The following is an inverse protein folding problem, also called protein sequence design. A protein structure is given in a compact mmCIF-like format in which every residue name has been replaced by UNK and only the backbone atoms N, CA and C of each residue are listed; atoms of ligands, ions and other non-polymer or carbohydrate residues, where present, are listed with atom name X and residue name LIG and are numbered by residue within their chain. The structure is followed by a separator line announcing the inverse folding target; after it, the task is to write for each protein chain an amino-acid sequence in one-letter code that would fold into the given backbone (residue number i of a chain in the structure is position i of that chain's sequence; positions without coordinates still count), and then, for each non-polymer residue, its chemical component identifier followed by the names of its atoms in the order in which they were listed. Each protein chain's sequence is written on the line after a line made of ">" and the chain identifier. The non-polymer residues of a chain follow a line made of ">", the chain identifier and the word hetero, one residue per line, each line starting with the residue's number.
data_IF_858746502659
#
_entry.id   IF_858746502659
#
_cell.length_a   1.000
_cell.length_b   1.000
_cell.length_c   1.000
_cell.angle_alpha   90.00
_cell.angle_beta   90.00
_cell.angle_gamma   90.00
#
_symmetry.space_group_name_H-M   'P 1'
#
loop_
_entity.id
_entity.type
_entity.pdbx_description
1 polymer ?
#
# COMPACT_ATOMS: atom_id res chain seq x y z
N UNK A 1 27.09 -3.19 -3.01
CA UNK A 1 27.43 -2.74 -3.68
C UNK A 1 25.87 -2.21 -3.88
N UNK A 2 25.33 -0.96 -4.14
CA UNK A 2 24.33 -0.13 -4.02
C UNK A 2 24.06 0.12 -5.58
N UNK A 3 23.62 -0.92 -6.09
CA UNK A 3 22.92 -1.14 -7.42
C UNK A 3 21.63 -0.92 -7.59
N UNK A 4 21.69 0.64 -8.32
CA UNK A 4 20.60 1.08 -8.79
C UNK A 4 19.91 0.60 -9.86
N UNK A 5 19.16 -0.09 -9.09
CA UNK A 5 18.44 -1.39 -10.46
C UNK A 5 17.68 -0.80 -10.94
N UNK A 6 17.44 -1.36 -12.28
CA UNK A 6 16.79 -0.98 -13.27
C UNK A 6 15.15 -0.75 -13.50
N UNK A 7 14.67 -0.88 -12.17
CA UNK A 7 13.07 -1.19 -12.01
C UNK A 7 12.09 -0.14 -12.56
N UNK A 8 10.97 -0.73 -13.10
CA UNK A 8 9.88 0.16 -12.91
C UNK A 8 9.31 0.71 -12.23
N UNK A 9 9.31 2.46 -12.16
CA UNK A 9 9.04 3.17 -10.87
C UNK A 9 7.89 2.90 -10.73
N UNK A 10 7.90 2.16 -8.87
CA UNK A 10 6.77 1.96 -8.05
C UNK A 10 6.05 2.70 -7.26
N UNK A 11 5.31 3.07 -6.68
CA UNK A 11 4.91 4.25 -5.09
C UNK A 11 3.56 3.84 -5.40
N UNK A 12 2.99 4.52 -4.04
CA UNK A 12 1.60 4.03 -3.84
C UNK A 12 1.28 5.81 -3.38
N UNK A 13 -0.13 5.84 -4.28
CA UNK A 13 -0.71 7.24 -3.85
C UNK A 13 -1.79 7.47 -3.03
N UNK A 14 -2.05 8.26 -2.70
CA UNK A 14 -3.04 9.01 -1.41
C UNK A 14 -3.91 9.83 -1.73
N UNK A 15 -5.34 9.13 -1.67
CA UNK A 15 -6.53 10.24 -1.95
C UNK A 15 -7.51 10.15 -0.53
N UNK A 16 -6.92 10.85 0.58
CA UNK A 16 -7.33 10.84 1.74
C UNK A 16 -7.07 9.50 2.60
N UNK A 17 -8.08 8.76 2.93
CA UNK A 17 -7.65 7.30 3.23
C UNK A 17 -7.60 6.15 2.47
N UNK A 18 -7.67 6.43 0.94
CA UNK A 18 -7.78 5.45 0.14
C UNK A 18 -6.59 5.67 -0.44
N UNK A 19 -5.77 4.68 -0.59
CA UNK A 19 -4.42 3.96 -1.09
C UNK A 19 -4.56 3.41 -2.50
N UNK A 20 -3.49 3.96 -3.06
CA UNK A 20 -3.36 2.95 -4.39
C UNK A 20 -2.38 2.81 -4.87
N UNK A 21 -1.82 1.71 -5.28
CA UNK A 21 -0.46 1.55 -5.70
C UNK A 21 -0.39 1.41 -6.96
N UNK A 22 0.80 2.23 -7.18
CA UNK A 22 1.05 2.12 -8.93
C UNK A 22 2.59 1.75 -9.52
N UNK A 23 2.98 1.52 -10.67
CA UNK A 23 3.94 1.03 -11.63
C UNK A 23 3.85 1.64 -13.09
N UNK A 24 5.17 2.40 -13.16
CA UNK A 24 5.27 2.93 -14.58
C UNK A 24 4.22 1.76 -16.12
N UNK A 25 4.34 0.62 -15.30
CA UNK A 25 3.34 -0.20 -16.59
C UNK A 25 1.57 -0.23 -16.28
N UNK A 26 0.95 0.72 -15.04
CA UNK A 26 0.07 0.79 -14.86
C UNK A 26 -1.21 0.57 -16.12
N UNK A 27 -1.83 -0.17 -16.30
CA UNK A 27 -2.68 0.48 -17.68
C UNK A 27 -3.52 0.84 -17.66
N UNK A 28 -4.27 0.73 -16.54
CA UNK A 28 -5.97 1.69 -15.94
C UNK A 28 -6.33 2.41 -15.14
N UNK A 29 -6.42 3.48 -15.19
CA UNK A 29 -6.38 4.35 -13.95
C UNK A 29 -7.76 4.92 -13.75
N UNK A 30 -8.13 5.03 -13.03
CA UNK A 30 -9.51 5.88 -12.28
C UNK A 30 -9.05 7.35 -12.30
N UNK A 31 -10.49 8.24 -12.75
CA UNK A 31 -9.98 9.79 -12.62
C UNK A 31 -10.00 10.36 -11.36
N UNK A 32 -8.96 11.07 -11.11
CA UNK A 32 -8.66 11.77 -9.62
C UNK A 32 -10.11 12.04 -9.56
N UNK A 33 -10.91 13.15 -9.93
CA UNK A 33 -12.55 13.40 -9.00
C UNK A 33 -12.98 12.10 -8.75
N UNK A 34 -13.15 11.53 -9.77
CA UNK A 34 -14.23 9.66 -9.18
C UNK A 34 -13.42 9.43 -7.71
N UNK A 35 -12.08 8.95 -8.09
CA UNK A 35 -11.19 8.30 -6.72
C UNK A 35 -11.34 9.40 -5.73
N UNK A 36 -11.33 10.56 -5.31
CA UNK A 36 -11.41 11.56 -4.70
C UNK A 36 -12.60 11.43 -4.10
N UNK A 37 -13.97 11.84 -4.70
CA UNK A 37 -15.03 11.34 -4.63
C UNK A 37 -15.51 10.02 -3.42
N UNK A 38 -14.97 9.45 -3.98
CA UNK A 38 -15.09 7.56 -3.10
C UNK A 38 -14.37 8.18 -1.99
N UNK A 39 -13.18 8.35 -2.11
CA UNK A 39 -12.72 8.25 -0.75
C UNK A 39 -13.08 9.35 0.34
N UNK A 40 -14.00 10.57 0.00
CA UNK A 40 -14.87 11.63 0.81
C UNK A 40 -15.67 10.42 1.46
N UNK A 41 -16.46 9.77 0.99
CA UNK A 41 -17.48 8.72 1.37
C UNK A 41 -16.95 8.05 1.98
N UNK A 42 -15.64 7.41 1.91
CA UNK A 42 -15.39 6.37 2.80
C UNK A 42 -14.91 7.02 3.91
N UNK A 43 -14.24 8.32 3.87
CA UNK A 43 -13.96 8.66 5.28
C UNK A 43 -15.42 8.99 6.18
N UNK A 44 -16.07 9.72 5.49
CA UNK A 44 -17.77 10.32 5.99
C UNK A 44 -18.07 9.12 6.87
N UNK A 45 -17.72 7.69 5.95
CA UNK A 45 -19.39 6.93 6.90
C UNK A 45 -18.16 5.62 7.25
N UNK A 46 -17.03 6.35 7.75
CA UNK A 46 -16.04 5.18 8.48
C UNK A 46 -15.48 3.89 8.33
N UNK A 47 -15.39 3.92 6.52
CA UNK A 47 -14.95 2.27 5.88
C UNK A 47 -16.55 1.60 5.65
N UNK A 48 -17.26 2.04 6.13
CA UNK A 48 -18.70 1.20 5.91
C UNK A 48 -19.11 1.07 4.04
N UNK A 49 -20.41 0.76 3.94
CA UNK A 49 -21.03 0.37 2.84
C UNK A 49 -21.46 1.89 2.30
N UNK A 50 -21.15 2.10 0.52
CA UNK A 50 -21.39 3.42 0.06
C UNK A 50 -22.68 3.70 0.14
N UNK A 51 -23.02 4.80 0.33
CA UNK A 51 -24.91 5.46 0.30
C UNK A 51 -24.93 6.13 -0.81
N UNK A 52 -24.17 7.03 -0.72
CA UNK A 52 -24.83 7.75 -2.27
C UNK A 52 -24.74 7.34 -3.78
N UNK A 53 -25.41 7.28 -4.59
CA UNK A 53 -25.51 6.69 -6.27
C UNK A 53 -24.69 7.08 -6.83
N UNK A 54 -24.64 8.37 -6.71
CA UNK A 54 -23.21 9.05 -7.70
C UNK A 54 -22.07 8.61 -7.47
N UNK A 55 -21.76 7.87 -6.39
CA UNK A 55 -20.69 7.59 -5.79
C UNK A 55 -20.49 5.61 -6.44
N UNK A 56 -21.45 5.14 -6.23
CA UNK A 56 -21.44 3.83 -6.78
C UNK A 56 -21.37 3.97 -8.05
N UNK A 57 -22.34 4.85 -8.75
CA UNK A 57 -22.19 4.42 -10.12
C UNK A 57 -20.74 4.97 -11.08
N UNK A 58 -20.03 5.83 -10.19
CA UNK A 58 -18.85 6.61 -10.48
C UNK A 58 -17.64 5.28 -10.29
N UNK A 59 -17.74 4.47 -9.25
CA UNK A 59 -17.00 3.49 -8.88
C UNK A 59 -17.31 2.22 -9.70
N UNK A 60 -18.75 1.87 -10.14
CA UNK A 60 -18.93 0.70 -10.72
C UNK A 60 -18.18 0.16 -11.63
N UNK A 61 -17.39 -0.89 -11.73
CA UNK A 61 -16.84 -2.05 -12.58
C UNK A 61 -15.47 -1.40 -12.20
N UNK A 62 -14.69 -1.04 -11.09
CA UNK A 62 -13.83 -0.58 -10.74
C UNK A 62 -12.99 -1.50 -9.45
N UNK A 63 -14.10 -2.41 -9.47
CA UNK A 63 -13.49 -3.79 -8.03
C UNK A 63 -13.64 -2.75 -6.70
N UNK A 64 -14.12 -1.40 -6.63
CA UNK A 64 -13.86 -1.03 -5.45
C UNK A 64 -15.15 -1.34 -4.77
N UNK A 65 -16.65 -1.68 -4.94
CA UNK A 65 -17.85 -2.21 -4.43
C UNK A 65 -18.25 -3.13 -5.28
N UNK A 66 -19.00 -3.72 -4.81
CA UNK A 66 -19.69 -4.90 -5.32
C UNK A 66 -21.24 -4.28 -5.91
N UNK A 67 -21.92 -5.17 -5.86
CA UNK A 67 -23.62 -4.31 -6.82
C UNK A 67 -24.44 -4.21 -5.50
N UNK A 68 -23.76 -4.69 -4.00
CA UNK A 68 -24.64 -3.98 -2.79
C UNK A 68 -24.29 -2.61 -2.46
N UNK A 69 -23.28 -2.17 -2.97
CA UNK A 69 -22.46 -0.91 -2.77
C UNK A 69 -21.75 -1.34 -1.34
N UNK A 70 -21.20 -2.50 -0.76
CA UNK A 70 -20.64 -2.87 0.14
C UNK A 70 -18.99 -3.05 -0.81
N UNK A 71 -17.87 -2.36 0.01
CA UNK A 71 -16.73 -2.18 -0.09
C UNK A 71 -15.81 -3.51 -0.42
N UNK A 72 -15.17 -3.54 -0.97
CA UNK A 72 -14.79 -5.14 -1.87
C UNK A 72 -13.08 -4.89 -1.36
N UNK A 73 -12.37 -3.86 -1.37
CA UNK A 73 -10.87 -3.23 -1.25
C UNK A 73 -10.37 -3.74 0.19
N UNK A 74 -9.30 -3.93 0.92
CA UNK A 74 -9.13 -4.23 2.40
C UNK A 74 -9.70 -2.92 3.25
N UNK A 75 -9.81 -2.91 4.25
CA UNK A 75 -9.81 -1.91 5.31
C UNK A 75 -9.17 -2.28 6.43
N UNK A 76 -7.92 -1.05 6.44
CA UNK A 76 -7.41 -1.27 7.80
C UNK A 76 -7.30 0.16 8.63
N UNK A 77 -7.89 -0.44 9.85
CA UNK A 77 -8.11 0.34 11.21
C UNK A 77 -7.19 0.47 11.48
N UNK A 78 -6.06 1.50 12.07
CA UNK A 78 -5.20 2.35 12.70
C UNK A 78 -5.82 2.10 14.42
N UNK A 79 -4.89 1.70 15.06
CA UNK A 79 -4.82 2.27 16.44
C UNK A 79 -6.50 1.77 17.07
N UNK A 80 -7.20 0.68 16.72
CA UNK A 80 -7.55 -0.15 16.72
C UNK A 80 -7.59 -0.40 18.12
N UNK A 81 -6.21 -1.77 17.68
CA UNK A 81 -6.00 -2.76 18.52
C UNK A 81 -6.86 -4.38 18.11
N UNK A 82 -7.05 -4.43 16.98
CA UNK A 82 -7.32 -5.59 16.17
C UNK A 82 -6.30 -6.38 16.36
N UNK A 83 -6.51 -7.52 15.30
CA UNK A 83 -5.66 -8.25 15.32
C UNK A 83 -4.66 -8.01 14.39
N UNK A 84 -5.26 -7.38 13.40
CA UNK A 84 -4.37 -7.03 11.66
C UNK A 84 -3.77 -5.47 12.17
N UNK A 85 -4.42 -4.84 12.88
CA UNK A 85 -3.70 -3.02 13.86
C UNK A 85 -2.21 -3.90 14.56
N UNK A 86 -2.70 -4.72 15.68
CA UNK A 86 -1.43 -5.59 16.17
C UNK A 86 -0.15 -6.01 15.57
N UNK A 87 -0.57 -6.57 14.76
CA UNK A 87 0.15 -7.08 13.63
C UNK A 87 0.88 -6.21 12.51
N UNK A 88 0.45 -5.43 12.51
CA UNK A 88 1.37 -3.93 11.59
C UNK A 88 2.04 -3.79 12.21
N UNK A 89 1.08 -3.41 13.69
CA UNK A 89 2.69 -2.76 14.61
C UNK A 89 3.71 -3.39 15.03
N UNK A 90 3.55 -4.98 15.51
CA UNK A 90 4.41 -6.10 16.30
C UNK A 90 5.68 -5.96 14.46
N UNK A 91 5.22 -6.14 13.41
CA UNK A 91 6.41 -5.84 12.46
C UNK A 91 6.85 -5.02 12.11
N UNK A 92 6.39 -3.68 12.35
CA UNK A 92 6.51 -2.31 12.02
C UNK A 92 7.76 -2.22 12.98
N UNK A 93 7.52 -2.51 14.56
CA UNK A 93 8.48 -2.79 15.27
C UNK A 93 9.73 -3.41 15.20
N UNK A 94 9.70 -4.56 15.12
CA UNK A 94 10.81 -5.74 14.55
C UNK A 94 11.72 -5.14 13.88
N UNK A 95 11.44 -4.80 12.53
CA UNK A 95 11.76 -4.17 11.61
C UNK A 95 12.51 -2.49 12.04
N UNK A 96 12.08 -2.16 12.95
CA UNK A 96 12.42 -0.45 13.51
C UNK A 96 13.73 -0.82 14.48
N UNK A 97 13.73 -2.07 15.20
CA UNK A 97 14.47 -2.73 16.38
C UNK A 97 15.70 -2.99 15.08
N UNK A 98 15.60 -3.91 14.12
CA UNK A 98 16.67 -4.86 13.16
C UNK A 98 17.54 -3.63 12.50
N UNK A 99 17.10 -2.99 11.73
CA UNK A 99 17.14 -1.64 11.37
C UNK A 99 18.10 -0.56 11.90
N UNK A 100 17.67 -0.59 13.35
CA UNK A 100 18.45 0.73 14.04
C UNK A 100 19.77 0.37 15.15
N UNK A 101 19.56 -1.33 14.86
CA UNK A 101 20.50 -2.06 15.55
C UNK A 101 21.64 -2.60 14.61
N UNK A 102 21.61 -2.27 13.47
CA UNK A 102 22.85 -2.85 11.98
C UNK A 102 23.22 -1.82 11.05
N UNK A 103 22.18 -0.59 11.40
CA UNK A 103 22.44 0.48 10.39
C UNK A 103 23.81 1.08 10.99
N UNK A 104 24.50 0.79 12.18
CA UNK A 104 25.40 1.62 12.09
C UNK A 104 26.81 1.13 11.59
N UNK A 105 26.60 -0.53 12.10
CA UNK A 105 27.82 -1.56 11.56
C UNK A 105 27.94 -1.54 10.03
N UNK A 106 26.51 -1.81 9.35
CA UNK A 106 25.96 -1.50 8.10
C UNK A 106 26.91 -0.24 7.42
N UNK A 107 26.20 0.61 7.52
CA UNK A 107 27.22 1.90 7.25
C UNK A 107 28.51 2.07 6.99
N UNK A 108 28.88 1.77 7.96
CA UNK A 108 30.42 1.84 7.98
C UNK A 108 31.41 1.01 7.38
N UNK A 109 30.51 -0.50 6.76
CA UNK A 109 31.50 -1.33 6.20
C UNK A 109 30.75 -0.59 4.53
N UNK A 110 29.56 0.02 4.23
CA UNK A 110 29.49 0.69 2.43
C UNK A 110 30.06 1.90 2.67
N UNK A 111 30.70 2.71 3.85
CA UNK A 111 31.18 4.17 3.76
C UNK A 111 30.48 5.56 3.28
N UNK A 112 28.89 5.05 4.56
CA UNK A 112 27.57 5.82 4.16
C UNK A 112 28.86 6.99 4.87
N UNK A 113 28.12 8.25 4.37
CA UNK A 113 28.46 9.87 4.91
C UNK A 113 27.61 9.90 6.06
N UNK A 114 26.52 9.15 6.49
CA UNK A 114 25.91 9.64 7.77
C UNK A 114 24.92 8.32 8.12
N UNK A 115 24.65 8.60 8.95
CA UNK A 115 23.84 7.44 9.69
C UNK A 115 22.73 7.45 9.56
N UNK A 116 21.83 8.97 9.26
CA UNK A 116 20.69 8.79 8.82
C UNK A 116 20.57 8.37 7.34
N UNK A 117 21.85 8.79 6.39
CA UNK A 117 21.28 7.78 4.75
C UNK A 117 21.54 6.69 5.24
N UNK A 118 21.90 6.08 5.79
CA UNK A 118 22.39 4.85 6.17
C UNK A 118 21.43 3.70 6.83
N UNK A 119 20.48 4.70 7.83
CA UNK A 119 19.34 4.27 8.16
C UNK A 119 18.71 4.01 6.68
N UNK A 120 18.62 4.88 6.29
CA UNK A 120 16.91 5.02 4.99
C UNK A 120 17.52 3.77 3.97
N UNK A 121 18.79 3.68 3.80
CA UNK A 121 19.10 2.91 2.79
C UNK A 121 18.93 1.27 3.48
N UNK A 122 19.32 1.30 4.43
CA UNK A 122 19.36 -0.26 4.72
C UNK A 122 17.77 -0.27 5.24
N UNK A 123 16.98 0.32 5.52
CA UNK A 123 15.87 0.39 5.52
C UNK A 123 15.06 -0.25 4.56
N UNK A 124 15.56 0.31 2.86
CA UNK A 124 14.89 0.06 1.80
C UNK A 124 15.53 -1.32 1.56
N UNK A 125 16.86 -1.44 1.57
CA UNK A 125 17.70 -2.67 1.29
C UNK A 125 16.70 -4.02 2.27
N UNK A 126 16.50 -3.91 3.16
CA UNK A 126 15.54 -5.25 4.04
C UNK A 126 14.28 -5.53 3.73
N UNK A 127 13.76 -4.16 3.44
CA UNK A 127 12.10 -4.48 3.17
C UNK A 127 11.98 -5.05 1.86
N UNK A 128 13.05 -4.80 0.59
CA UNK A 128 13.25 -5.49 -0.44
C UNK A 128 13.52 -6.60 -0.36
N UNK A 129 14.55 -7.38 0.24
CA UNK A 129 14.65 -8.82 0.38
C UNK A 129 13.65 -9.30 1.11
N UNK A 130 13.20 -8.64 2.22
CA UNK A 130 11.81 -9.26 2.75
C UNK A 130 10.85 -9.88 1.58
N UNK A 131 10.57 -8.97 0.95
CA UNK A 131 9.73 -8.82 -0.46
C UNK A 131 9.58 -9.97 -1.50
N UNK A 132 11.51 -10.04 -1.65
CA UNK A 132 12.14 -10.73 -2.77
C UNK A 132 11.54 -12.72 -2.22
N UNK A 133 11.93 -12.54 -0.31
CA UNK A 133 12.27 -14.13 -0.02
C UNK A 133 10.55 -13.84 0.09
N UNK A 134 9.60 -13.25 0.28
CA UNK A 134 8.00 -13.70 0.25
C UNK A 134 7.58 -14.19 -1.15
N UNK A 135 8.00 -13.36 -2.03
CA UNK A 135 7.55 -13.82 -3.56
C UNK A 135 7.83 -15.19 -3.83
N UNK A 136 9.43 -15.32 -3.85
CA UNK A 136 10.35 -16.54 -4.05
C UNK A 136 9.52 -17.87 -3.09
N UNK A 137 9.01 -17.90 -2.61
CA UNK A 137 7.99 -18.55 -1.48
C UNK A 137 6.86 -18.58 -2.21
N UNK A 138 6.36 -17.94 -2.39
CA UNK A 138 5.14 -17.83 -3.14
C UNK A 138 3.84 -17.58 -2.14
N UNK A 139 4.38 -16.23 -1.14
CA UNK A 139 3.26 -15.98 -0.41
C UNK A 139 2.43 -14.74 -0.93
N UNK A 140 3.18 -13.97 -1.51
CA UNK A 140 3.04 -12.93 -2.20
C UNK A 140 2.94 -12.68 -3.12
N UNK A 141 2.75 -12.28 -4.41
CA UNK A 141 2.93 -12.14 -6.13
C UNK A 141 2.63 -10.55 -6.30
N UNK A 142 3.29 -9.97 -7.26
CA UNK A 142 2.16 -8.73 -7.54
C UNK A 142 1.72 -8.57 -8.46
N UNK A 143 0.29 -8.50 -8.63
CA UNK A 143 -0.68 -8.23 -9.15
C UNK A 143 -0.77 -7.93 -10.75
N UNK A 144 -1.23 -8.59 -12.06
CA UNK A 144 -0.79 -8.54 -12.62
C UNK A 144 -0.93 -7.27 -13.45
N UNK A 145 -2.20 -6.54 -12.91
CA UNK A 145 -2.41 -5.22 -13.58
C UNK A 145 -1.21 -4.10 -13.34
N UNK A 146 -0.37 -4.22 -12.24
CA UNK A 146 0.88 -3.70 -11.95
C UNK A 146 2.13 -4.55 -13.06
N UNK A 147 2.32 -5.29 -13.47
CA UNK A 147 2.63 -5.51 -14.36
C UNK A 147 2.69 -5.24 -16.22
N UNK A 148 1.51 -4.65 -16.22
CA UNK A 148 1.16 -3.69 -17.64
C UNK A 148 0.60 -5.15 -17.81
N UNK A 149 0.13 -5.94 -17.46
CA UNK A 149 -1.56 -6.69 -18.16
C UNK A 149 -2.56 -6.59 -18.76
N UNK A 150 -2.94 -6.79 -19.78
CA UNK A 150 -4.24 -6.49 -20.04
C UNK A 150 -5.48 -7.59 -19.12
N UNK A 151 -5.66 -7.12 -18.23
CA UNK A 151 -7.03 -7.68 -17.18
C UNK A 151 -8.04 -6.84 -17.03
N UNK A 152 -8.16 -5.95 -16.97
CA UNK A 152 -9.27 -4.90 -17.32
C UNK A 152 -9.46 -3.87 -16.13
N UNK A 153 -10.21 -3.19 -16.04
CA UNK A 153 -10.08 -2.07 -14.64
C UNK A 153 -11.02 -2.33 -13.56
N UNK A 154 -11.71 -3.60 -13.57
CA UNK A 154 -11.76 -4.47 -12.22
C UNK A 154 -10.54 -4.45 -11.43
N UNK A 155 -9.76 -4.75 -11.85
CA UNK A 155 -8.75 -5.11 -11.26
C UNK A 155 -8.33 -4.09 -10.78
N UNK A 156 -8.58 -2.30 -11.00
CA UNK A 156 -8.22 -1.65 -9.87
C UNK A 156 -8.48 -1.66 -8.63
N UNK A 157 -9.33 -2.61 -8.51
CA UNK A 157 -9.30 -2.43 -6.42
C UNK A 157 -8.36 -4.12 -6.23
N UNK A 158 -7.52 -4.31 -6.79
CA UNK A 158 -6.30 -5.24 -6.30
C UNK A 158 -5.30 -4.54 -5.66
N UNK A 159 -5.11 -3.47 -5.78
CA UNK A 159 -4.09 -2.51 -6.17
C UNK A 159 -4.53 -1.54 -5.02
N UNK A 160 -5.69 -1.52 -4.78
CA UNK A 160 -6.22 -0.63 -4.09
C UNK A 160 -6.55 -1.16 -2.60
N UNK A 161 -6.43 -0.20 -1.38
CA UNK A 161 -6.40 -0.31 0.27
C UNK A 161 -7.16 0.73 1.11
N UNK A 162 -7.66 0.92 1.93
CA UNK A 162 -8.36 1.47 2.83
C UNK A 162 -7.80 1.72 4.25
N UNK A 163 -7.22 2.86 4.63
CA UNK A 163 -6.67 2.99 6.10
C UNK A 163 -7.42 4.19 6.47
N UNK A 164 -7.77 4.27 7.56
CA UNK A 164 -8.94 5.26 8.71
C UNK A 164 -8.03 5.17 9.87
N UNK A 165 -7.80 5.91 10.35
CA UNK A 165 -8.16 5.93 11.88
C UNK A 165 -9.15 5.45 12.46
N UNK A 166 -9.38 4.70 13.74
CA UNK A 166 -9.76 4.50 14.74
C UNK A 166 -10.32 5.79 15.48
N UNK A 167 -11.31 6.39 15.52
CA UNK A 167 -11.56 7.77 16.34
C UNK A 167 -10.93 7.33 17.88
N UNK A 168 -9.89 7.99 18.24
CA UNK A 168 -9.58 8.24 19.58
C UNK A 168 -10.27 8.23 20.33
N UNK A 169 -10.74 7.05 21.55
CA UNK A 169 -11.71 7.94 22.67
C UNK A 169 -11.03 8.21 23.63
#
# INVERSE_FOLDING_TARGET
>A
MFESRNHDKIGTNGYGPVKQNWTDNLGYWMSMPKIMTFAREVAANGGKRIVKQEVIDAVAGWGLTDDNSNILIPVIYRNNNDKIDLLCRDITTDLSHAVKKHCISWGKAHNIASQQLSQVIFYHEVMWDLLDILESKGIISMPAILKGEEVGKEHFGDICFIVLDSAAE
#
